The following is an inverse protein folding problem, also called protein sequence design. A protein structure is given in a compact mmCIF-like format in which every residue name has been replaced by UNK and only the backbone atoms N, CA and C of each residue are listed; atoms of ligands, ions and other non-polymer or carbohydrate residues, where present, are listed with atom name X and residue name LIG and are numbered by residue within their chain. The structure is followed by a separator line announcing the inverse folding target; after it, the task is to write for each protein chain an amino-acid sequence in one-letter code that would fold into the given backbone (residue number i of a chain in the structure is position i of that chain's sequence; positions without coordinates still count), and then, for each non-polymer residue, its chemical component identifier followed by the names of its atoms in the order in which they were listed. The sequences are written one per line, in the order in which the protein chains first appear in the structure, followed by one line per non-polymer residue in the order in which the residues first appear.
data_IF_211251311386
#
_entry.id   IF_211251311386
#
_cell.length_a   1.000
_cell.length_b   1.000
_cell.length_c   1.000
_cell.angle_alpha   90.00
_cell.angle_beta   90.00
_cell.angle_gamma   90.00
#
_symmetry.space_group_name_H-M   'P 1'
#
loop_
_entity.id
_entity.type
_entity.pdbx_description
1 polymer ?
#
# COMPACT_ATOMS: atom_id res chain seq x y z
N UNK A 1 9.59 11.08 -4.41
CA UNK A 1 8.39 10.89 -4.90
C UNK A 1 7.74 9.27 -3.71
N UNK A 2 6.57 9.32 -3.16
CA UNK A 2 6.10 8.30 -2.68
C UNK A 2 4.86 7.63 -3.42
N UNK A 3 4.56 6.64 -3.24
CA UNK A 3 3.77 6.20 -3.47
C UNK A 3 2.42 5.16 -2.44
N UNK A 4 1.47 5.89 -2.46
CA UNK A 4 0.16 5.31 -1.72
C UNK A 4 -0.86 4.89 -2.08
N UNK A 5 -0.86 3.70 -1.80
CA UNK A 5 -2.36 2.84 -2.51
C UNK A 5 -3.17 3.65 -2.09
N UNK A 6 -4.50 3.06 -2.71
CA UNK A 6 -5.81 2.97 -1.99
C UNK A 6 -6.07 2.12 -1.13
N UNK A 7 -7.07 2.32 0.09
CA UNK A 7 -7.21 1.53 0.96
C UNK A 7 -7.49 2.40 2.24
N UNK A 8 -8.24 1.80 3.03
CA UNK A 8 -8.65 2.09 4.57
C UNK A 8 -7.64 2.14 5.43
N UNK A 9 -6.57 1.25 5.39
CA UNK A 9 -5.22 1.24 6.34
C UNK A 9 -4.33 2.60 5.61
N UNK A 10 -4.01 2.67 4.57
CA UNK A 10 -3.12 3.32 4.18
C UNK A 10 -3.70 4.78 4.10
N UNK A 11 -4.98 4.91 4.07
CA UNK A 11 -5.61 6.72 4.57
C UNK A 11 -6.01 6.84 5.63
N UNK A 12 -5.72 5.64 6.61
CA UNK A 12 -5.61 5.54 8.27
C UNK A 12 -4.24 6.39 8.66
N UNK A 13 -2.56 6.37 7.52
CA UNK A 13 -1.59 6.96 7.69
C UNK A 13 -1.39 8.29 7.31
N UNK A 14 -2.25 9.04 6.61
CA UNK A 14 -2.16 10.12 6.34
C UNK A 14 -2.30 11.15 7.20
N UNK A 15 -3.11 11.44 8.45
CA UNK A 15 -3.05 12.31 9.33
C UNK A 15 -1.62 12.29 10.26
N UNK A 16 -0.35 11.23 9.91
CA UNK A 16 0.64 10.99 10.89
C UNK A 16 1.86 11.62 9.86
N UNK A 17 1.52 11.37 8.34
CA UNK A 17 2.74 11.91 7.85
C UNK A 17 2.59 13.36 7.88
N UNK A 18 4.19 13.79 8.18
CA UNK A 18 5.21 14.92 8.53
C UNK A 18 5.91 15.69 7.50
N UNK A 19 6.50 14.95 6.32
CA UNK A 19 7.52 14.59 5.45
C UNK A 19 6.70 16.12 4.16
N UNK A 20 7.23 17.33 4.91
CA UNK A 20 6.65 17.94 3.29
C UNK A 20 7.17 18.20 2.35
N UNK A 21 8.42 17.92 2.40
CA UNK A 21 9.43 17.67 0.96
C UNK A 21 8.98 16.99 0.25
N UNK A 22 8.06 15.71 0.48
CA UNK A 22 7.80 14.61 -0.04
C UNK A 22 6.76 14.90 -1.11
N UNK A 23 6.59 14.17 -2.79
CA UNK A 23 5.71 14.37 -3.56
C UNK A 23 5.02 12.97 -3.68
N UNK A 24 3.13 12.90 -3.52
CA UNK A 24 2.89 11.72 -3.37
C UNK A 24 2.15 11.49 -4.51
N UNK A 25 1.64 10.66 -4.74
CA UNK A 25 1.35 9.63 -6.06
C UNK A 25 0.46 8.43 -5.01
N UNK A 26 -0.62 8.75 -5.87
CA UNK A 26 -1.94 7.88 -5.24
C UNK A 26 -2.82 7.29 -6.55
N UNK A 27 -3.27 6.49 -6.29
CA UNK A 27 -4.27 6.05 -7.15
C UNK A 27 -6.06 6.37 -6.33
N UNK A 28 -6.12 6.75 -5.35
CA UNK A 28 -7.26 6.91 -4.11
C UNK A 28 -7.68 8.71 -4.70
N UNK A 29 -8.62 8.54 -5.16
CA UNK A 29 -8.47 10.38 -5.67
C UNK A 29 -8.91 10.85 -3.66
N UNK A 30 -9.85 10.07 -2.93
CA UNK A 30 -9.74 10.56 -1.35
C UNK A 30 -8.51 11.01 -0.31
N UNK A 31 -7.43 9.91 -0.96
CA UNK A 31 -6.44 10.34 -0.71
C UNK A 31 -5.60 11.68 -1.18
N UNK A 32 -5.89 11.74 -2.07
CA UNK A 32 -4.97 12.79 -3.07
C UNK A 32 -5.67 14.27 -2.43
N UNK A 33 -7.01 14.40 -2.16
CA UNK A 33 -7.20 15.44 -1.68
C UNK A 33 -7.18 15.79 -0.30
N UNK A 34 -7.36 14.93 0.58
CA UNK A 34 -7.02 15.23 1.82
C UNK A 34 -4.94 15.32 2.26
N UNK A 35 -3.87 14.47 1.09
CA UNK A 35 -2.67 14.60 1.41
C UNK A 35 -2.72 16.74 1.07
N UNK A 36 -3.13 17.23 -0.03
CA UNK A 36 -3.00 18.74 -0.69
C UNK A 36 -3.84 19.29 0.63
N UNK A 37 -5.06 18.67 1.33
CA UNK A 37 -5.58 19.77 2.65
C UNK A 37 -4.64 20.03 3.37
N UNK A 38 -3.60 19.15 3.53
CA UNK A 38 -2.74 19.12 4.67
C UNK A 38 -1.47 19.35 4.12
N UNK A 39 -1.22 20.09 2.98
CA UNK A 39 -0.32 21.25 2.64
C UNK A 39 0.65 20.14 1.92
N UNK A 40 0.62 18.97 1.39
CA UNK A 40 1.25 17.92 0.75
C UNK A 40 1.00 18.22 -0.56
N UNK A 41 2.14 18.31 -1.52
CA UNK A 41 1.78 17.61 -2.64
C UNK A 41 1.49 16.28 -3.44
N UNK A 42 0.67 16.50 -4.34
CA UNK A 42 0.14 15.22 -4.29
C UNK A 42 -0.06 15.15 -5.98
N UNK A 43 -0.61 13.97 -6.49
CA UNK A 43 -1.00 13.98 -7.73
C UNK A 43 -1.73 12.39 -7.42
N UNK A 44 -2.96 12.63 -8.47
CA UNK A 44 -3.23 11.13 -8.78
C UNK A 44 -3.13 10.56 -9.99
N UNK A 45 -3.28 9.47 -9.97
CA UNK A 45 -3.33 8.48 -11.27
C UNK A 45 -4.60 8.91 -12.07
N UNK A 46 -4.32 8.33 -13.51
CA UNK A 46 -5.29 8.88 -14.28
C UNK A 46 -6.15 7.21 -14.69
N UNK A 47 -7.33 7.49 -15.11
CA UNK A 47 -7.93 6.26 -15.17
C UNK A 47 -9.50 6.37 -14.91
N UNK A 48 -9.70 4.89 -14.85
CA UNK A 48 -11.39 4.90 -14.53
C UNK A 48 -11.42 4.93 -12.82
N UNK A 49 -12.55 5.30 -12.05
CA UNK A 49 -12.75 5.06 -10.79
C UNK A 49 -13.74 3.89 -10.55
N UNK A 50 -13.21 3.03 -9.78
CA UNK A 50 -13.82 1.89 -9.66
C UNK A 50 -14.66 2.72 -8.08
N UNK A 51 -15.85 2.51 -8.26
CA UNK A 51 -16.87 2.70 -7.52
C UNK A 51 -16.93 2.11 -6.12
N UNK A 52 -16.70 0.77 -5.99
CA UNK A 52 -16.81 0.26 -4.75
C UNK A 52 -15.28 0.34 -3.87
N UNK A 53 -14.85 0.32 -4.08
CA UNK A 53 -13.22 0.86 -3.61
C UNK A 53 -12.63 2.34 -3.81
N UNK A 54 -13.70 3.24 -4.55
CA UNK A 54 -12.71 4.56 -4.91
C UNK A 54 -11.32 4.74 -5.43
N UNK A 55 -10.97 3.57 -6.05
CA UNK A 55 -9.84 3.24 -6.44
C UNK A 55 -9.45 3.93 -7.83
N UNK A 56 -8.72 3.97 -8.59
CA UNK A 56 -8.02 4.66 -9.74
C UNK A 56 -7.71 2.95 -10.58
N UNK A 57 -8.32 2.59 -11.35
CA UNK A 57 -7.59 1.43 -12.41
C UNK A 57 -7.86 1.50 -13.53
N UNK A 58 -7.24 0.63 -14.51
CA UNK A 58 -7.55 0.61 -15.88
C UNK A 58 -6.11 0.92 -16.34
N UNK A 59 -5.92 1.09 -17.79
CA UNK A 59 -4.54 1.28 -18.83
C UNK A 59 -4.37 2.13 -18.59
N UNK A 60 -5.21 3.26 -18.73
CA UNK A 60 -4.78 5.11 -18.49
C UNK A 60 -3.71 4.98 -17.05
N UNK A 61 -4.22 4.19 -15.84
CA UNK A 61 -3.77 4.43 -14.57
C UNK A 61 -2.20 3.66 -14.37
N UNK A 62 -2.20 2.59 -15.48
CA UNK A 62 -0.75 1.79 -15.97
C UNK A 62 -0.13 2.57 -16.31
N UNK A 63 -0.05 3.16 -17.89
CA UNK A 63 -0.04 4.04 -18.37
C UNK A 63 0.70 4.87 -17.72
N UNK A 64 -0.18 5.83 -16.45
CA UNK A 64 0.81 7.02 -16.04
C UNK A 64 1.75 6.38 -14.94
N UNK A 65 1.73 4.97 -14.40
CA UNK A 65 2.65 4.99 -13.56
C UNK A 65 3.86 4.53 -14.16
N UNK A 66 4.32 4.21 -15.44
CA UNK A 66 5.46 4.07 -16.07
C UNK A 66 6.40 5.26 -15.96
N UNK A 67 6.15 6.37 -16.24
CA UNK A 67 7.12 7.27 -15.98
C UNK A 67 7.70 7.97 -14.37
N UNK A 68 7.01 6.78 -13.42
CA UNK A 68 7.29 7.26 -11.94
C UNK A 68 8.41 6.48 -11.73
N UNK A 69 9.36 6.24 -10.82
CA UNK A 69 10.45 5.92 -9.68
C UNK A 69 10.17 6.88 -8.19
N UNK A 70 9.80 5.48 -7.51
CA UNK A 70 9.62 5.67 -6.20
C UNK A 70 10.62 5.37 -4.76
N UNK A 71 10.80 6.54 -4.12
CA UNK A 71 11.92 5.88 -2.95
C UNK A 71 11.32 5.21 -1.89
N UNK A 72 9.70 5.49 -2.00
CA UNK A 72 9.15 4.36 -0.51
C UNK A 72 7.70 4.41 -1.78
N UNK A 73 6.88 3.47 -1.07
CA UNK A 73 5.50 2.92 -1.46
C UNK A 73 5.17 2.40 -0.27
N UNK A 74 3.87 2.60 -0.18
CA UNK A 74 3.17 2.33 1.07
C UNK A 74 1.72 1.28 0.67
N UNK A 75 1.41 0.09 1.14
CA UNK A 75 0.16 -0.66 -0.11
C UNK A 75 -0.56 -1.46 1.21
N UNK A 76 -1.93 -1.30 1.14
CA UNK A 76 -3.09 -2.21 1.89
C UNK A 76 -2.79 -3.88 1.48
N UNK A 77 -3.60 -4.77 2.21
CA UNK A 77 -3.37 -5.90 1.50
C UNK A 77 -4.50 -6.79 1.72
N UNK A 78 -5.63 -7.83 1.22
CA UNK A 78 -6.35 -8.26 2.28
C UNK A 78 -6.05 -9.90 2.53
N UNK A 79 -4.30 -10.13 2.32
CA UNK A 79 -4.09 -11.52 2.84
C UNK A 79 -2.67 -11.30 2.15
N UNK A 80 -1.74 -12.01 3.19
CA UNK A 80 -0.80 -12.42 3.70
C UNK A 80 -0.26 -13.85 3.54
N UNK A 81 1.14 -14.37 3.38
CA UNK A 81 1.27 -15.75 3.30
C UNK A 81 2.56 -15.52 2.58
N UNK A 82 3.64 -16.46 3.10
CA UNK A 82 4.85 -16.62 1.99
C UNK A 82 4.56 -17.75 0.83
N UNK A 83 3.74 -18.50 1.07
CA UNK A 83 3.10 -18.82 -0.51
C UNK A 83 2.50 -18.31 -1.70
N UNK A 84 1.57 -17.56 -1.35
CA UNK A 84 0.59 -16.58 -1.89
C UNK A 84 1.12 -14.77 -2.08
N UNK A 85 1.91 -14.81 -1.20
CA UNK A 85 2.45 -13.46 -0.98
C UNK A 85 1.56 -12.39 -0.35
N UNK A 86 1.20 -10.92 -1.15
CA UNK A 86 0.07 -10.62 -0.87
C UNK A 86 -0.85 -10.40 -1.64
N UNK A 87 -1.87 -10.43 -1.49
CA UNK A 87 -3.00 -10.67 -2.18
C UNK A 87 -4.40 -9.92 -1.80
N UNK A 88 -5.08 -9.86 -3.42
CA UNK A 88 -6.67 -9.04 -3.17
C UNK A 88 -7.24 -9.45 -4.05
N UNK A 89 -8.91 -9.19 -3.77
CA UNK A 89 -9.53 -9.59 -4.85
C UNK A 89 -10.08 -9.32 -5.90
N UNK A 90 -9.35 -8.47 -6.77
CA UNK A 90 -9.74 -7.61 -7.37
C UNK A 90 -8.42 -7.89 -8.82
N UNK A 91 -8.26 -8.33 -9.88
CA UNK A 91 -7.28 -8.30 -10.68
C UNK A 91 -7.08 -7.49 -11.30
N UNK A 92 -7.78 -6.00 -11.71
CA UNK A 92 -7.66 -4.59 -11.65
C UNK A 92 -6.74 -3.82 -11.11
N UNK A 93 -7.16 -4.03 -9.59
CA UNK A 93 -6.41 -3.05 -8.60
C UNK A 93 -4.92 -4.12 -8.53
N UNK A 94 -4.85 -5.84 -7.94
CA UNK A 94 -3.43 -6.07 -8.32
C UNK A 94 -2.96 -5.74 -9.41
N UNK A 95 -3.25 -5.11 -10.59
CA UNK A 95 -2.27 -4.80 -11.44
C UNK A 95 -1.44 -3.86 -11.58
N UNK A 96 -2.23 -2.66 -10.76
CA UNK A 96 -1.99 -1.30 -10.40
C UNK A 96 -1.15 -1.41 -8.80
N UNK A 97 -1.19 -2.32 -7.90
CA UNK A 97 -0.36 -2.25 -6.95
C UNK A 97 0.87 -3.05 -7.19
N UNK A 98 0.96 -4.07 -8.34
CA UNK A 98 2.16 -4.95 -8.85
C UNK A 98 3.03 -4.01 -9.61
N UNK A 99 2.35 -3.35 -10.61
CA UNK A 99 3.18 -2.66 -11.15
C UNK A 99 4.16 -1.14 -10.01
N UNK A 100 2.94 -0.83 -9.21
CA UNK A 100 3.87 0.90 -8.60
C UNK A 100 4.73 -0.07 -7.13
N UNK A 101 4.39 -1.28 -6.58
CA UNK A 101 5.47 -1.93 -6.23
C UNK A 101 6.60 -2.28 -6.79
N UNK A 102 6.76 -2.73 -7.96
CA UNK A 102 8.14 -2.83 -8.79
C UNK A 102 8.99 -1.84 -9.18
N UNK A 103 8.37 -0.42 -9.29
CA UNK A 103 9.01 0.77 -9.47
C UNK A 103 9.33 1.55 -7.87
N UNK A 104 8.93 0.77 -7.37
CA UNK A 104 9.42 1.12 -5.68
C UNK A 104 10.85 0.99 -5.12
N UNK A 105 11.37 1.27 -4.32
CA UNK A 105 13.06 0.85 -3.73
C UNK A 105 12.32 0.21 -2.58
N UNK A 106 11.72 1.09 -1.81
CA UNK A 106 11.42 0.86 -0.36
C UNK A 106 9.96 0.63 0.30
N UNK A 107 9.53 -1.08 -0.58
CA UNK A 107 7.91 -0.92 -0.71
C UNK A 107 7.95 -1.52 1.14
N UNK A 108 6.48 -1.04 1.69
CA UNK A 108 6.36 -1.26 2.78
C UNK A 108 4.45 -1.72 2.55
N UNK A 109 3.97 -2.63 3.48
CA UNK A 109 2.53 -3.25 3.37
C UNK A 109 2.14 -3.40 4.91
N UNK A 110 1.66 -2.52 5.24
CA UNK A 110 0.48 -2.12 6.31
C UNK A 110 -1.04 -3.22 6.29
N UNK A 111 -0.81 -3.95 7.59
CA UNK A 111 -1.97 -5.03 7.88
C UNK A 111 -1.72 -5.22 9.11
N UNK A 112 -3.03 -5.20 9.63
CA UNK A 112 -3.29 -6.34 10.90
C UNK A 112 -2.63 -7.79 11.00
N UNK A 113 -2.66 -8.10 11.74
CA UNK A 113 -2.27 -9.71 12.13
C UNK A 113 -2.89 -10.09 11.15
N UNK A 114 -4.09 -9.97 11.13
CA UNK A 114 -5.32 -11.10 10.90
C UNK A 114 -5.60 -11.24 9.21
N UNK A 115 -4.77 -10.31 8.67
CA UNK A 115 -4.22 -10.87 7.05
C UNK A 115 -3.57 -12.04 7.14
N UNK A 116 -2.76 -12.44 7.74
CA UNK A 116 -1.49 -13.24 7.82
C UNK A 116 -2.87 -14.81 7.71
N UNK A 117 -3.86 -14.83 8.18
CA UNK A 117 -4.54 -15.97 7.87
C UNK A 117 -5.52 -15.70 6.77
N UNK A 118 -5.44 -15.22 6.09
CA UNK A 118 -6.22 -14.97 5.08
C UNK A 118 -5.84 -14.93 3.36
N UNK A 119 -6.74 -15.18 2.47
CA UNK A 119 -5.68 -15.69 1.37
C UNK A 119 -6.92 -14.97 0.13
N UNK A 120 -6.64 -13.96 -0.50
CA UNK A 120 -7.17 -13.34 -1.65
C UNK A 120 -7.14 -14.28 -2.91
N UNK A 121 -7.77 -14.12 -3.96
CA UNK A 121 -8.02 -14.71 -5.53
C UNK A 121 -7.03 -14.60 -6.04
N UNK A 122 -6.36 -13.33 -5.71
CA UNK A 122 -5.25 -12.64 -6.67
C UNK A 122 -4.15 -11.92 -6.19
N UNK A 123 -2.79 -12.40 -6.66
CA UNK A 123 -1.50 -12.36 -5.49
C UNK A 123 -1.06 -10.80 -6.73
N UNK A 124 -0.38 -10.17 -5.71
CA UNK A 124 0.18 -8.79 -6.51
C UNK A 124 1.75 -8.33 -6.16
N UNK A 125 2.45 -9.55 -5.06
CA UNK A 125 3.64 -9.72 -4.94
C UNK A 125 3.94 -10.48 -3.82
N UNK A 126 4.69 -10.61 -4.19
CA UNK A 126 5.65 -11.90 -3.01
C UNK A 126 6.07 -11.95 -1.98
N UNK A 127 5.76 -11.93 -0.52
CA UNK A 127 6.13 -12.47 0.34
C UNK A 127 7.60 -11.25 0.90
N UNK A 128 8.51 -11.86 0.17
CA UNK A 128 9.69 -11.10 0.24
C UNK A 128 9.80 -9.41 -0.43
N UNK A 129 8.90 -9.39 -1.08
CA UNK A 129 9.15 -8.12 -1.94
C UNK A 129 8.87 -7.01 -1.12
N UNK A 130 8.75 -6.82 0.00
CA UNK A 130 7.90 -5.82 0.55
C UNK A 130 8.67 -5.81 2.13
N UNK A 131 8.64 -4.82 3.20
CA UNK A 131 8.61 -4.75 4.37
C UNK A 131 7.09 -4.95 4.65
N UNK A 132 6.77 -5.83 5.64
CA UNK A 132 5.27 -6.21 6.42
C UNK A 132 5.30 -5.00 7.20
N UNK A 133 4.71 -4.38 7.60
CA UNK A 133 4.71 -3.56 9.14
C UNK A 133 3.24 -4.15 9.91
N UNK A 134 2.70 -4.57 10.78
CA UNK A 134 1.72 -5.24 11.57
C UNK A 134 1.49 -4.67 13.46
N UNK A 135 0.70 -4.86 13.47
CA UNK A 135 0.19 -4.90 14.55
C UNK A 135 0.52 -5.76 15.80
N UNK A 136 1.27 -6.99 15.50
CA UNK A 136 1.77 -8.08 16.26
C UNK A 136 1.98 -9.60 15.56
N UNK A 137 2.99 -9.74 16.41
CA UNK A 137 3.40 -11.51 15.45
C UNK A 137 1.95 -12.14 15.20
N UNK A 138 1.81 -12.61 14.01
CA UNK A 138 0.74 -13.18 13.75
C UNK A 138 0.53 -14.63 14.20
N UNK A 139 1.93 -15.55 14.22
CA UNK A 139 2.14 -16.63 14.45
C UNK A 139 3.65 -16.94 15.10
N UNK A 140 4.40 -18.18 16.06
CA UNK A 140 5.62 -18.17 16.38
C UNK A 140 5.97 -18.45 14.82
N UNK A 141 5.54 -19.22 13.94
CA UNK A 141 6.53 -19.49 13.07
C UNK A 141 6.84 -17.82 12.01
N UNK A 142 6.03 -16.63 11.95
CA UNK A 142 6.88 -15.72 11.91
C UNK A 142 7.88 -15.25 12.31
N UNK A 143 8.49 -15.23 13.76
CA UNK A 143 9.41 -14.82 14.37
C UNK A 143 10.40 -15.09 13.51
N UNK A 144 11.77 -14.42 13.24
CA UNK A 144 12.83 -14.19 12.76
C UNK A 144 12.75 -14.21 11.00
N UNK A 145 11.51 -13.55 10.35
CA UNK A 145 11.59 -13.07 9.38
C UNK A 145 11.68 -11.55 9.17
N UNK A 146 12.69 -11.39 8.60
CA UNK A 146 13.76 -10.17 8.72
C UNK A 146 13.01 -9.29 8.23
N UNK A 147 11.66 -9.55 7.43
CA UNK A 147 10.84 -8.32 6.60
C UNK A 147 9.69 -7.89 7.21
N UNK A 148 9.28 -8.36 9.08
CA UNK A 148 8.48 -8.27 9.65
C UNK A 148 8.53 -6.87 10.98
N UNK A 149 7.82 -6.00 10.82
CA UNK A 149 8.61 -4.87 11.64
C UNK A 149 6.82 -5.10 12.67
N UNK A 150 7.10 -4.79 14.03
CA UNK A 150 5.78 -4.79 14.63
C UNK A 150 5.86 -3.39 14.99
N UNK A 151 4.54 -2.83 14.78
CA UNK A 151 4.42 -1.51 14.78
C UNK A 151 4.27 -1.31 16.78
N UNK A 152 4.77 -0.26 17.11
CA UNK A 152 4.74 -0.10 18.53
C UNK A 152 3.31 0.70 18.75
N UNK A 153 2.64 0.53 19.98
CA UNK A 153 1.79 1.16 20.22
C UNK A 153 2.34 2.55 20.92
N UNK A 154 1.78 3.78 20.48
CA UNK A 154 1.82 5.11 21.36
C UNK A 154 2.09 5.05 22.59
N UNK A 155 2.98 5.89 23.40
CA UNK A 155 3.29 5.90 24.56
C UNK A 155 2.07 6.40 25.48
N UNK A 156 1.45 5.96 26.47
CA UNK A 156 0.36 6.11 27.51
C UNK A 156 -0.02 7.77 27.62
N UNK A 157 -0.89 8.72 27.46
CA UNK A 157 -0.67 9.99 27.80
C UNK A 157 -0.92 10.18 29.27
#
# INVERSE_FOLDING_TARGET
FVYLDAGTTTGAMIPFIEEKSAFFVTNAVSHGLRLVERGFRAAVLGGEIKASTEAVVGNEAYLSLKKYHFTKGFWGTNGVSRISGFTTPDPNEALIKEFAMERTREPYVLCDSSKFFQTSPVSFGEFSSATIITDRLPQESYRGEDNIVIAKEPPAL
#
